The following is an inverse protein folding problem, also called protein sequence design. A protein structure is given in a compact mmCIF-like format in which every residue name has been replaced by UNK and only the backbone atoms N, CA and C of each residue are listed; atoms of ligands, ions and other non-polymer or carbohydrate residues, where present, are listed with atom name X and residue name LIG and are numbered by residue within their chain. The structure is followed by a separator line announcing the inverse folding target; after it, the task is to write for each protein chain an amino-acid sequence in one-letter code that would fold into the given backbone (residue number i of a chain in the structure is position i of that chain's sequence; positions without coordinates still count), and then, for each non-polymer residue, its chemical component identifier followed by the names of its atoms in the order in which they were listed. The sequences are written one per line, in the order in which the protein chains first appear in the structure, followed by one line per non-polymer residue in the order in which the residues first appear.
data_IF_613318667624
#
_entry.id   IF_613318667624
#
_cell.length_a   1.000
_cell.length_b   1.000
_cell.length_c   1.000
_cell.angle_alpha   90.00
_cell.angle_beta   90.00
_cell.angle_gamma   90.00
#
_symmetry.space_group_name_H-M   'P 1'
#
loop_
_entity.id
_entity.type
_entity.pdbx_description
1 polymer ?
#
# COMPACT_ATOMS: atom_id res chain seq x y z
N UNK A 1 22.85 -55.75 40.59
CA UNK A 1 23.66 -54.40 41.58
C UNK A 1 24.54 -53.88 40.38
N UNK A 2 24.45 -52.56 40.24
CA UNK A 2 24.93 -52.12 39.36
C UNK A 2 24.64 -51.13 38.04
N UNK A 3 23.76 -50.10 38.16
CA UNK A 3 23.33 -49.41 36.87
C UNK A 3 24.56 -48.65 36.64
N UNK A 4 24.87 -47.41 35.32
CA UNK A 4 25.12 -46.04 35.38
C UNK A 4 26.42 -46.37 35.01
N UNK A 5 27.30 -45.15 33.63
CA UNK A 5 26.54 -44.15 33.36
C UNK A 5 27.28 -43.86 32.23
N UNK A 6 27.61 -44.07 30.92
CA UNK A 6 28.19 -43.13 29.97
C UNK A 6 27.51 -42.67 28.62
N UNK A 7 26.01 -42.09 28.85
CA UNK A 7 25.48 -41.43 28.20
C UNK A 7 24.94 -39.93 28.44
N UNK A 8 25.77 -39.74 29.80
CA UNK A 8 24.55 -38.38 30.15
C UNK A 8 25.29 -36.92 29.91
N UNK A 9 25.80 -36.87 28.90
CA UNK A 9 26.82 -35.46 28.38
C UNK A 9 26.74 -35.00 26.94
N UNK A 10 25.67 -35.40 26.04
CA UNK A 10 25.54 -34.87 25.20
C UNK A 10 23.85 -34.14 25.07
N UNK A 11 23.08 -34.19 26.21
CA UNK A 11 21.84 -33.82 26.21
C UNK A 11 21.99 -32.63 26.89
N UNK A 12 22.66 -32.18 27.72
CA UNK A 12 22.97 -31.16 28.97
C UNK A 12 23.39 -29.53 28.71
N UNK A 13 23.65 -29.90 26.90
CA UNK A 13 23.73 -27.89 26.86
C UNK A 13 22.51 -27.54 26.35
N UNK A 14 21.12 -27.90 26.42
CA UNK A 14 19.82 -27.11 25.95
C UNK A 14 19.19 -26.70 26.93
N UNK A 15 19.80 -26.04 27.71
CA UNK A 15 18.41 -25.31 29.11
C UNK A 15 18.89 -24.08 29.04
N UNK A 16 20.26 -23.05 28.55
CA UNK A 16 20.45 -21.82 28.55
C UNK A 16 20.09 -20.87 27.60
N UNK A 17 19.41 -21.60 26.36
CA UNK A 17 19.72 -20.53 25.48
C UNK A 17 20.59 -20.30 24.62
N UNK A 18 21.70 -21.03 24.71
CA UNK A 18 22.85 -20.89 24.28
C UNK A 18 23.17 -21.79 23.50
N UNK A 19 22.58 -22.39 22.25
CA UNK A 19 22.71 -23.31 21.31
C UNK A 19 22.62 -23.04 19.89
N UNK A 20 23.02 -24.35 19.17
CA UNK A 20 22.80 -24.16 17.82
C UNK A 20 21.63 -24.04 17.06
N UNK A 21 20.31 -24.24 17.87
CA UNK A 21 19.32 -23.85 17.45
C UNK A 21 18.49 -22.51 17.68
N UNK A 22 19.28 -21.47 18.55
CA UNK A 22 18.88 -19.98 18.59
C UNK A 22 19.93 -19.49 17.67
N UNK A 23 21.22 -19.92 17.07
CA UNK A 23 22.13 -19.42 16.09
C UNK A 23 20.94 -19.92 14.64
N UNK A 24 20.44 -20.89 14.31
CA UNK A 24 20.19 -21.30 13.33
C UNK A 24 18.66 -20.29 13.01
N UNK A 25 18.19 -19.81 14.37
CA UNK A 25 16.71 -19.41 14.49
C UNK A 25 16.91 -17.76 13.47
N UNK A 26 17.99 -17.44 13.99
CA UNK A 26 18.88 -15.67 14.15
C UNK A 26 19.29 -15.94 12.50
N UNK A 27 20.24 -16.74 12.06
CA UNK A 27 19.97 -17.24 10.68
C UNK A 27 19.11 -17.09 9.79
N UNK A 28 18.13 -18.26 9.85
CA UNK A 28 16.70 -17.74 9.43
C UNK A 28 16.10 -16.56 8.88
N UNK A 29 15.75 -15.34 10.44
CA UNK A 29 15.25 -14.53 10.15
C UNK A 29 16.22 -13.45 9.56
N UNK A 30 18.13 -13.32 9.89
CA UNK A 30 18.61 -13.16 9.05
C UNK A 30 18.14 -13.00 7.07
N UNK A 31 18.09 -14.25 6.85
CA UNK A 31 17.83 -15.09 5.29
C UNK A 31 16.77 -13.92 4.86
N UNK A 32 15.64 -14.71 5.41
CA UNK A 32 14.37 -14.36 5.35
C UNK A 32 14.12 -12.78 5.25
N UNK A 33 14.78 -12.03 6.25
CA UNK A 33 14.74 -10.62 6.11
C UNK A 33 15.58 -10.02 5.02
N UNK A 34 16.39 -10.62 4.98
CA UNK A 34 17.47 -9.76 3.70
C UNK A 34 16.62 -10.64 2.39
N UNK A 35 16.00 -11.72 2.44
CA UNK A 35 15.41 -11.73 0.70
C UNK A 35 14.53 -10.63 0.51
N UNK A 36 13.61 -10.12 1.58
CA UNK A 36 12.42 -8.93 1.79
C UNK A 36 13.14 -7.67 1.44
N UNK A 37 14.26 -7.53 2.61
CA UNK A 37 14.93 -6.00 1.92
C UNK A 37 15.82 -6.28 0.29
N UNK A 38 16.03 -7.40 -0.22
CA UNK A 38 16.62 -7.43 -1.49
C UNK A 38 15.62 -7.18 -2.76
N UNK A 39 14.18 -7.79 -2.45
CA UNK A 39 13.09 -7.26 -3.40
C UNK A 39 13.04 -5.46 -3.45
N UNK A 40 12.86 -5.24 -2.01
CA UNK A 40 12.86 -3.95 -2.10
C UNK A 40 13.75 -2.82 -2.91
N UNK A 41 14.75 -3.36 -2.41
CA UNK A 41 15.89 -2.12 -3.06
C UNK A 41 15.98 -2.98 -4.65
N UNK A 42 15.95 -3.96 -4.81
CA UNK A 42 15.69 -4.22 -6.58
C UNK A 42 14.64 -3.46 -7.10
N UNK A 43 13.52 -3.21 -6.30
CA UNK A 43 12.49 -1.95 -6.66
C UNK A 43 12.69 -0.52 -6.09
N UNK A 44 13.80 -0.20 -6.12
CA UNK A 44 14.32 1.16 -5.81
C UNK A 44 13.49 1.80 -4.72
N UNK A 45 12.95 1.07 -3.38
CA UNK A 45 12.32 1.51 -2.45
C UNK A 45 12.81 2.18 -1.36
N UNK A 46 12.70 3.01 -0.86
CA UNK A 46 13.28 3.88 0.21
C UNK A 46 14.22 2.91 1.06
N UNK A 47 13.53 2.19 1.92
CA UNK A 47 13.84 1.12 2.76
C UNK A 47 14.53 -0.20 1.79
N UNK A 48 15.61 -0.44 1.97
CA UNK A 48 15.84 -1.28 1.13
C UNK A 48 16.71 -2.73 2.35
N UNK A 49 17.83 -3.06 1.89
CA UNK A 49 18.38 -4.67 2.60
C UNK A 49 18.76 -4.52 4.02
N UNK A 50 19.55 -3.76 4.03
CA UNK A 50 20.24 -3.25 5.32
C UNK A 50 18.90 -3.22 6.80
N UNK A 51 18.11 -2.33 6.12
CA UNK A 51 17.03 -2.30 7.29
C UNK A 51 15.83 -3.15 6.95
N UNK A 52 15.95 -3.30 6.61
CA UNK A 52 14.60 -5.15 6.55
C UNK A 52 15.07 -6.34 7.33
N UNK A 53 16.95 -6.31 7.17
CA UNK A 53 17.83 -6.94 7.71
C UNK A 53 17.43 -6.98 8.90
N UNK A 54 18.37 -5.96 9.32
CA UNK A 54 18.59 -5.49 10.63
C UNK A 54 16.87 -5.60 11.69
N UNK A 55 15.82 -5.16 11.07
CA UNK A 55 14.69 -5.45 11.50
C UNK A 55 14.06 -6.77 12.08
N UNK A 56 14.21 -7.59 11.34
CA UNK A 56 14.00 -9.03 11.17
C UNK A 56 14.56 -9.91 12.04
N UNK A 57 15.86 -9.42 11.84
CA UNK A 57 17.52 -10.30 12.67
C UNK A 57 17.07 -9.75 14.37
N UNK A 58 16.50 -8.25 14.66
CA UNK A 58 16.80 -7.85 15.74
C UNK A 58 15.48 -8.09 16.97
N UNK A 59 14.13 -8.26 15.59
CA UNK A 59 12.98 -8.43 16.92
C UNK A 59 13.11 -10.35 16.68
N UNK A 60 14.13 -11.06 15.76
CA UNK A 60 14.07 -12.07 16.50
C UNK A 60 15.14 -12.24 17.81
N UNK A 61 16.32 -11.86 18.02
CA UNK A 61 16.93 -11.75 19.23
C UNK A 61 16.46 -11.18 20.15
N UNK A 62 15.35 -10.34 20.08
CA UNK A 62 14.67 -9.90 20.98
C UNK A 62 13.61 -10.91 21.90
N UNK A 63 13.04 -11.69 20.74
CA UNK A 63 12.22 -12.72 21.31
C UNK A 63 13.49 -13.63 21.96
N UNK A 64 14.43 -14.25 21.35
CA UNK A 64 14.93 -15.48 22.05
C UNK A 64 15.51 -14.96 23.17
N UNK A 65 16.14 -13.61 23.44
CA UNK A 65 16.39 -13.33 24.95
C UNK A 65 14.89 -13.31 25.70
N UNK A 66 14.20 -12.82 24.95
CA UNK A 66 12.55 -12.72 26.41
C UNK A 66 12.37 -13.60 26.72
N UNK A 67 13.04 -15.24 25.68
CA UNK A 67 12.31 -16.56 26.15
C UNK A 67 13.23 -17.40 26.78
N UNK A 68 14.80 -17.04 26.69
CA UNK A 68 15.91 -17.82 27.67
C UNK A 68 16.69 -16.67 28.88
N UNK A 69 16.74 -15.61 28.14
CA UNK A 69 17.48 -14.75 28.94
C UNK A 69 17.69 -13.92 30.34
N UNK A 70 16.67 -14.84 31.02
CA UNK A 70 16.22 -14.40 32.36
C UNK A 70 16.17 -15.67 33.24
N UNK A 71 16.61 -16.67 32.81
CA UNK A 71 16.57 -17.67 33.97
C UNK A 71 17.51 -17.89 35.04
N UNK A 72 18.43 -17.17 34.89
CA UNK A 72 18.99 -16.43 36.65
C UNK A 72 18.45 -15.37 37.32
N UNK A 73 17.55 -15.23 37.32
CA UNK A 73 16.73 -14.57 38.10
C UNK A 73 15.24 -14.72 38.26
N UNK A 74 15.14 -15.77 37.81
CA UNK A 74 13.73 -16.98 38.16
C UNK A 74 13.58 -17.37 39.59
N UNK A 75 12.72 -16.94 40.34
CA UNK A 75 12.62 -17.32 42.15
C UNK A 75 11.75 -18.48 42.29
N UNK A 76 11.20 -18.88 42.61
CA UNK A 76 9.47 -19.65 43.57
C UNK A 76 8.05 -19.08 43.04
N UNK A 77 8.41 -17.78 43.12
CA UNK A 77 6.95 -16.82 43.10
C UNK A 77 7.45 -16.18 41.52
N UNK A 78 8.39 -16.02 40.72
CA UNK A 78 8.69 -15.21 39.81
C UNK A 78 8.09 -16.36 38.31
N UNK A 79 6.77 -15.81 37.87
CA UNK A 79 6.64 -16.56 36.59
C UNK A 79 6.87 -15.34 35.40
N UNK A 80 7.67 -16.29 34.36
CA UNK A 80 8.26 -15.20 33.32
C UNK A 80 7.52 -15.21 32.13
N UNK A 81 7.06 -13.90 31.50
CA UNK A 81 6.10 -13.70 30.34
C UNK A 81 6.62 -13.29 29.33
N UNK A 82 7.20 -14.21 28.50
CA UNK A 82 7.73 -13.46 26.94
C UNK A 82 7.20 -12.58 25.76
N UNK A 83 5.72 -12.92 26.51
CA UNK A 83 4.87 -11.89 25.51
C UNK A 83 4.99 -10.85 25.64
N UNK A 84 5.72 -10.05 26.90
CA UNK A 84 5.28 -8.99 27.05
C UNK A 84 6.31 -8.07 26.02
N UNK A 85 7.71 -8.47 25.54
CA UNK A 85 8.57 -8.33 25.13
C UNK A 85 8.25 -8.14 23.51
N UNK A 86 7.68 -9.28 23.51
CA UNK A 86 6.94 -9.18 21.17
C UNK A 86 5.99 -8.08 21.68
N UNK A 87 5.47 -7.94 22.18
CA UNK A 87 4.32 -6.43 22.85
C UNK A 87 4.75 -5.34 22.48
N UNK A 88 5.69 -5.15 22.89
CA UNK A 88 6.71 -3.92 22.79
C UNK A 88 7.56 -4.03 21.50
N UNK A 89 7.78 -4.59 20.95
CA UNK A 89 8.34 -5.00 19.15
C UNK A 89 7.09 -4.73 18.19
N UNK A 90 5.92 -4.56 18.66
CA UNK A 90 5.04 -4.78 17.87
C UNK A 90 4.46 -3.21 17.99
N UNK A 91 4.45 -2.20 18.77
CA UNK A 91 4.13 -1.19 19.45
C UNK A 91 5.18 -0.23 18.74
N UNK A 92 7.27 -0.65 19.36
CA UNK A 92 8.11 0.25 18.89
C UNK A 92 8.01 0.00 17.42
N UNK A 93 8.01 -1.23 16.31
CA UNK A 93 7.78 -0.94 15.16
C UNK A 93 6.57 -0.36 14.44
N UNK A 94 5.52 -0.37 15.58
CA UNK A 94 3.89 0.36 14.80
C UNK A 94 4.70 2.29 14.87
N UNK A 95 5.07 2.57 16.21
CA UNK A 95 6.26 3.55 15.79
C UNK A 95 6.74 4.28 14.52
N UNK A 96 8.13 3.49 14.56
CA UNK A 96 8.77 3.56 13.68
C UNK A 96 8.22 3.81 12.05
N UNK A 97 7.17 2.35 11.90
CA UNK A 97 6.05 2.67 10.53
C UNK A 97 5.21 3.72 10.61
N UNK A 98 4.45 4.47 11.43
CA UNK A 98 4.35 6.10 11.54
C UNK A 98 5.00 7.51 10.85
N UNK A 99 6.28 6.93 11.03
CA UNK A 99 7.41 8.04 10.63
C UNK A 99 7.79 7.55 9.85
N UNK A 100 7.47 6.79 8.69
CA UNK A 100 7.41 6.10 7.69
C UNK A 100 6.12 6.45 6.86
N UNK A 101 5.08 7.31 6.78
CA UNK A 101 4.16 7.79 6.61
C UNK A 101 4.41 8.97 6.13
N UNK A 102 3.96 9.75 5.37
CA UNK A 102 3.98 11.52 5.11
C UNK A 102 3.59 11.43 3.92
N UNK A 103 2.59 12.60 4.17
CA UNK A 103 1.67 13.23 3.16
C UNK A 103 2.10 14.35 2.69
N UNK A 104 2.06 14.53 1.16
CA UNK A 104 2.55 15.57 0.00
C UNK A 104 0.99 15.83 -0.74
N UNK A 105 0.57 17.16 -0.53
CA UNK A 105 -0.39 17.41 -1.27
C UNK A 105 -1.71 16.49 -0.43
N UNK A 106 -2.56 16.05 -1.69
CA UNK A 106 -3.16 14.70 -1.63
C UNK A 106 -3.05 13.27 -1.50
N UNK A 107 -1.58 13.23 -1.43
CA UNK A 107 -0.93 11.99 -1.53
C UNK A 107 -0.40 11.47 -0.30
N UNK A 108 -1.00 10.29 -0.11
CA UNK A 108 -0.09 9.61 1.23
C UNK A 108 0.92 8.32 0.66
N UNK A 109 2.52 9.02 0.86
CA UNK A 109 3.15 8.04 0.86
C UNK A 109 4.00 7.13 2.09
N UNK A 110 3.97 6.14 1.55
CA UNK A 110 5.37 5.16 2.44
C UNK A 110 4.03 4.51 3.32
N UNK A 111 2.83 4.15 3.23
CA UNK A 111 2.08 2.81 3.83
C UNK A 111 2.23 1.70 3.49
N UNK A 112 2.46 1.31 2.29
CA UNK A 112 3.02 0.11 1.89
C UNK A 112 4.29 -0.41 2.80
N UNK A 113 5.45 0.73 2.29
CA UNK A 113 6.93 0.59 3.03
C UNK A 113 6.50 0.76 4.76
N UNK A 114 5.51 0.96 5.55
CA UNK A 114 5.18 1.20 7.12
C UNK A 114 5.03 -0.78 7.25
N UNK A 115 3.38 -1.27 6.33
CA UNK A 115 3.23 -2.18 6.55
C UNK A 115 4.43 -4.01 6.46
N UNK A 116 5.23 -3.40 5.26
CA UNK A 116 6.35 -4.53 5.07
C UNK A 116 7.28 -4.54 5.79
N UNK A 117 7.76 -3.09 6.62
CA UNK A 117 8.64 -3.26 8.16
C UNK A 117 8.21 -4.13 8.91
N UNK A 118 6.97 -3.73 8.99
CA UNK A 118 5.77 -4.15 10.28
C UNK A 118 5.87 -5.87 10.13
N UNK A 119 5.20 -6.17 8.89
CA UNK A 119 5.64 -8.05 8.28
C UNK A 119 7.27 -8.37 8.75
N UNK A 120 7.86 -7.71 8.28
CA UNK A 120 9.54 -8.22 8.34
C UNK A 120 9.94 -8.48 10.26
N UNK A 121 9.67 -7.54 10.53
CA UNK A 121 9.56 -7.63 12.40
C UNK A 121 8.97 -8.90 12.93
N UNK A 122 7.51 -9.02 12.93
CA UNK A 122 6.84 -10.45 12.37
C UNK A 122 7.32 -11.65 12.60
N UNK A 123 8.01 -11.43 10.99
CA UNK A 123 8.57 -12.31 10.91
C UNK A 123 10.01 -12.99 11.66
N UNK A 124 10.36 -11.88 11.96
CA UNK A 124 11.37 -12.48 12.75
C UNK A 124 11.33 -12.86 14.15
N UNK A 125 9.89 -12.20 14.67
CA UNK A 125 9.68 -12.91 15.90
C UNK A 125 9.48 -14.14 15.61
N UNK A 126 8.79 -14.14 14.74
CA UNK A 126 8.53 -15.76 14.21
C UNK A 126 9.42 -17.24 14.25
N UNK A 127 10.55 -16.57 13.84
CA UNK A 127 11.76 -17.35 13.71
C UNK A 127 12.81 -16.92 15.00
N UNK A 128 12.81 -16.21 15.81
CA UNK A 128 12.97 -16.24 17.33
C UNK A 128 11.73 -16.93 18.26
N UNK A 129 10.87 -17.22 18.28
CA UNK A 129 10.16 -18.50 18.52
C UNK A 129 10.39 -19.29 18.39
N UNK A 130 10.86 -19.73 17.19
CA UNK A 130 11.14 -21.24 17.06
C UNK A 130 10.17 -21.96 15.94
N UNK A 131 9.53 -20.51 15.19
CA UNK A 131 8.33 -21.13 14.63
C UNK A 131 8.70 -20.60 13.12
N UNK A 132 9.90 -21.87 12.75
CA UNK A 132 10.30 -21.56 11.04
C UNK A 132 9.17 -22.09 9.87
N UNK A 133 8.11 -22.80 9.82
CA UNK A 133 6.92 -22.60 8.88
C UNK A 133 6.58 -21.62 8.80
N UNK A 134 5.87 -21.10 10.40
CA UNK A 134 5.49 -19.79 9.94
C UNK A 134 6.01 -18.63 9.35
N UNK A 135 7.02 -18.64 9.64
CA UNK A 135 7.99 -17.63 9.38
C UNK A 135 8.13 -17.90 7.41
N UNK A 136 8.52 -19.16 7.07
CA UNK A 136 8.38 -18.99 5.53
C UNK A 136 7.07 -18.88 5.13
N UNK A 137 6.13 -19.37 5.65
CA UNK A 137 4.46 -18.86 5.14
C UNK A 137 4.69 -17.49 5.41
N UNK A 138 4.65 -17.09 5.93
CA UNK A 138 4.45 -15.47 5.98
C UNK A 138 5.36 -15.07 5.28
N UNK A 139 6.59 -15.31 4.72
CA UNK A 139 7.13 -14.47 3.85
C UNK A 139 7.08 -14.71 2.40
N UNK A 140 6.57 -16.13 2.40
CA UNK A 140 5.64 -16.26 0.88
C UNK A 140 4.49 -15.30 0.57
N UNK A 141 3.60 -15.27 1.69
CA UNK A 141 2.52 -14.78 1.59
C UNK A 141 2.86 -12.75 1.09
N UNK A 142 3.62 -12.29 1.98
CA UNK A 142 4.44 -11.23 1.48
C UNK A 142 4.78 -11.08 0.14
N UNK A 143 5.60 -12.13 -0.41
CA UNK A 143 5.95 -11.89 -1.89
C UNK A 143 5.04 -12.39 -2.95
N UNK A 144 3.82 -13.18 -2.57
CA UNK A 144 2.48 -13.04 -3.20
C UNK A 144 1.72 -11.68 -3.25
N UNK A 145 1.90 -10.40 -2.02
CA UNK A 145 1.00 -9.70 -1.99
C UNK A 145 2.02 -8.89 -2.87
N UNK A 146 3.32 -8.59 -3.08
CA UNK A 146 4.11 -7.36 -3.49
C UNK A 146 4.53 -7.91 -4.92
N UNK A 147 4.49 -8.86 -5.61
CA UNK A 147 4.79 -9.81 -6.70
C UNK A 147 3.39 -10.09 -7.23
N UNK A 148 2.47 -10.60 -6.92
CA UNK A 148 1.18 -11.22 -7.85
C UNK A 148 -0.36 -10.08 -7.83
N UNK A 149 0.10 -9.57 -6.48
CA UNK A 149 -1.44 -8.29 -6.68
C UNK A 149 -1.53 -7.04 -7.67
N UNK A 150 -0.41 -6.83 -8.08
CA UNK A 150 0.00 -5.84 -9.24
C UNK A 150 0.05 -5.70 -10.34
N UNK A 151 -0.05 -7.38 -10.94
CA UNK A 151 -0.19 -8.49 -12.12
C UNK A 151 -1.50 -8.30 -11.92
N UNK A 152 -2.33 -8.84 -11.09
CA UNK A 152 -3.85 -9.10 -10.69
C UNK A 152 -4.45 -8.23 -10.61
N UNK A 153 -3.77 -7.22 -10.63
CA UNK A 153 -5.11 -6.03 -10.74
C UNK A 153 -4.94 -5.28 -12.01
N UNK A 154 -3.75 -5.48 -12.88
CA UNK A 154 -3.96 -5.69 -14.20
C UNK A 154 -5.00 -6.28 -15.22
N UNK A 155 -5.17 -7.52 -14.54
CA UNK A 155 -6.14 -8.38 -15.77
C UNK A 155 -7.43 -8.60 -14.92
N UNK A 156 -7.97 -8.16 -13.51
CA UNK A 156 -9.37 -7.72 -13.30
C UNK A 156 -9.58 -6.16 -13.86
N UNK A 157 -10.75 -6.73 -14.56
CA UNK A 157 -11.13 -5.10 -15.80
C UNK A 157 -11.65 -3.92 -14.63
N UNK A 158 -10.26 -3.40 -14.67
CA UNK A 158 -11.02 -1.96 -13.86
C UNK A 158 -12.20 -1.43 -14.51
N UNK A 159 -13.52 -1.04 -13.45
CA UNK A 159 -14.61 -0.32 -14.01
C UNK A 159 -14.01 0.88 -14.07
N UNK A 160 -13.10 1.22 -14.85
CA UNK A 160 -12.47 2.80 -15.36
C UNK A 160 -13.63 3.01 -15.79
N UNK A 161 -14.00 4.04 -14.75
CA UNK A 161 -15.43 5.31 -15.15
C UNK A 161 -14.43 5.84 -15.96
N UNK A 162 -14.65 5.95 -17.60
CA UNK A 162 -14.01 7.13 -18.46
C UNK A 162 -14.89 8.36 -18.17
N UNK A 163 -13.60 8.90 -17.52
CA UNK A 163 -13.67 10.44 -17.54
C UNK A 163 -13.58 11.11 -18.73
N UNK A 164 -14.73 11.64 -19.18
CA UNK A 164 -14.63 12.41 -20.22
C UNK A 164 -14.76 14.01 -20.23
N UNK A 165 -13.90 14.79 -20.74
CA UNK A 165 -14.24 16.15 -20.35
C UNK A 165 -14.03 16.88 -21.79
N UNK A 166 -15.65 17.55 -21.65
CA UNK A 166 -16.53 18.33 -22.34
C UNK A 166 -16.24 20.10 -21.66
N UNK A 167 -15.76 20.59 -23.06
CA UNK A 167 -15.65 21.92 -23.19
C UNK A 167 -16.64 22.00 -24.28
N UNK A 168 -17.33 23.37 -23.93
CA UNK A 168 -18.59 23.79 -24.25
C UNK A 168 -18.16 25.53 -24.04
N UNK A 169 -18.48 26.06 -25.05
CA UNK A 169 -18.43 27.68 -26.12
C UNK A 169 -19.83 28.54 -26.12
N UNK A 170 -20.62 29.11 -25.50
CA UNK A 170 -21.45 29.33 -25.97
C UNK A 170 -22.17 31.27 -25.18
N UNK A 171 -22.48 31.20 -25.74
CA UNK A 171 -23.69 32.45 -25.80
C UNK A 171 -24.43 32.64 -24.12
N UNK A 172 -23.86 34.05 -23.28
CA UNK A 172 -24.79 34.18 -22.00
C UNK A 172 -26.06 34.64 -22.48
N UNK A 173 -26.80 33.82 -21.32
CA UNK A 173 -28.49 34.56 -21.06
C UNK A 173 -29.64 34.01 -21.71
N UNK A 174 -29.09 32.46 -22.42
CA UNK A 174 -29.70 31.45 -23.00
C UNK A 174 -29.96 30.56 -22.64
N UNK A 175 -29.40 30.10 -21.30
CA UNK A 175 -29.62 29.39 -20.39
C UNK A 175 -28.95 27.97 -20.74
N UNK A 176 -28.07 27.78 -21.83
CA UNK A 176 -27.47 26.71 -22.57
C UNK A 176 -26.86 25.78 -21.62
N UNK A 177 -26.31 26.55 -20.68
CA UNK A 177 -25.82 25.45 -19.44
C UNK A 177 -26.72 24.34 -19.28
N UNK A 178 -27.86 25.00 -18.45
CA UNK A 178 -29.01 23.73 -18.30
C UNK A 178 -29.51 22.71 -19.06
N UNK A 179 -29.39 23.29 -20.60
CA UNK A 179 -29.60 21.94 -21.85
C UNK A 179 -28.13 21.13 -22.00
N UNK A 180 -27.14 22.16 -21.79
CA UNK A 180 -25.73 20.82 -21.85
C UNK A 180 -25.91 19.74 -20.83
N UNK A 181 -26.45 20.18 -19.19
CA UNK A 181 -26.48 19.37 -18.03
C UNK A 181 -27.53 18.46 -18.54
N UNK A 182 -28.44 18.89 -18.81
CA UNK A 182 -29.61 18.05 -19.48
C UNK A 182 -29.53 16.82 -20.22
N UNK A 183 -28.86 17.26 -21.54
CA UNK A 183 -28.10 16.42 -22.31
C UNK A 183 -27.46 15.10 -21.95
N UNK A 184 -26.18 16.23 -21.33
CA UNK A 184 -25.25 14.86 -20.62
C UNK A 184 -25.96 13.98 -19.64
N UNK A 185 -26.99 14.20 -18.96
CA UNK A 185 -27.64 13.02 -17.49
C UNK A 185 -28.72 12.39 -18.53
N UNK A 186 -29.59 12.53 -19.46
CA UNK A 186 -30.41 11.92 -20.29
C UNK A 186 -29.38 11.09 -21.29
N UNK A 187 -28.31 11.11 -22.28
CA UNK A 187 -27.52 10.48 -21.98
C UNK A 187 -26.83 9.39 -21.62
N UNK A 188 -27.42 9.53 -20.15
CA UNK A 188 -26.58 8.45 -19.27
C UNK A 188 -25.08 8.91 -18.62
N UNK A 189 -24.34 10.23 -18.81
CA UNK A 189 -23.48 10.86 -18.40
C UNK A 189 -23.63 11.20 -16.97
N UNK A 190 -22.59 10.92 -16.09
CA UNK A 190 -22.95 11.76 -14.71
C UNK A 190 -21.84 12.42 -15.11
N UNK A 191 -22.14 13.95 -14.40
CA UNK A 191 -21.26 15.28 -14.67
C UNK A 191 -21.03 14.92 -12.95
N UNK A 192 -19.24 14.70 -13.39
CA UNK A 192 -18.19 14.66 -12.04
C UNK A 192 -18.00 16.47 -11.35
N UNK A 193 -17.88 16.87 -12.23
CA UNK A 193 -17.20 18.19 -11.98
C UNK A 193 -17.67 19.27 -13.12
N UNK A 194 -18.04 20.43 -12.71
CA UNK A 194 -18.46 21.57 -13.81
C UNK A 194 -17.68 23.16 -13.06
N UNK A 195 -17.01 23.51 -14.18
CA UNK A 195 -15.70 24.76 -13.94
C UNK A 195 -16.41 25.60 -15.21
N UNK A 196 -16.98 26.68 -15.00
CA UNK A 196 -17.32 27.96 -15.29
C UNK A 196 -16.26 28.98 -15.90
N UNK A 197 -15.41 29.83 -16.77
CA UNK A 197 -14.81 30.58 -17.22
C UNK A 197 -15.75 31.45 -18.16
N UNK A 198 -15.85 32.86 -17.56
CA UNK A 198 -16.25 33.69 -18.30
C UNK A 198 -15.18 34.37 -19.22
N UNK A 199 -15.13 34.30 -20.29
CA UNK A 199 -14.12 34.85 -20.87
C UNK A 199 -14.25 36.24 -21.19
N UNK A 200 -13.57 37.10 -20.46
CA UNK A 200 -13.64 38.59 -20.74
C UNK A 200 -12.83 38.74 -22.34
N UNK A 201 -13.63 38.84 -23.26
CA UNK A 201 -13.55 39.86 -24.25
C UNK A 201 -15.06 39.36 -25.05
N UNK A 202 -15.68 40.59 -26.20
CA UNK A 202 -16.47 41.23 -26.74
C UNK A 202 -16.00 41.48 -28.21
N UNK A 203 -17.20 39.69 -28.64
CA UNK A 203 -17.10 39.87 -29.94
C UNK A 203 -17.98 39.96 -30.35
N UNK A 204 -18.75 41.26 -30.90
CA UNK A 204 -19.94 41.40 -31.49
C UNK A 204 -21.16 41.80 -30.25
N UNK A 205 -20.92 42.20 -29.28
CA UNK A 205 -21.90 42.56 -28.03
C UNK A 205 -22.61 41.60 -26.88
N UNK A 206 -21.68 40.31 -27.77
CA UNK A 206 -22.54 39.15 -26.49
C UNK A 206 -21.42 38.47 -25.61
N UNK A 207 -21.93 38.62 -24.04
CA UNK A 207 -21.24 38.06 -23.17
C UNK A 207 -20.86 36.23 -23.84
N UNK A 208 -19.83 35.97 -23.74
CA UNK A 208 -19.44 34.62 -23.59
C UNK A 208 -19.09 33.51 -22.57
N UNK A 209 -19.46 32.25 -22.19
CA UNK A 209 -18.91 31.59 -21.23
C UNK A 209 -18.29 30.24 -22.10
N UNK A 210 -17.24 29.75 -21.68
CA UNK A 210 -16.63 28.83 -21.78
C UNK A 210 -17.14 27.57 -20.31
N UNK A 211 -17.27 26.30 -20.57
CA UNK A 211 -18.15 25.60 -19.62
C UNK A 211 -16.88 24.43 -19.59
N UNK A 212 -16.17 23.82 -18.78
CA UNK A 212 -15.37 22.58 -18.64
C UNK A 212 -16.19 21.40 -17.70
N UNK A 213 -16.32 20.48 -18.28
CA UNK A 213 -17.43 19.40 -17.53
C UNK A 213 -16.76 18.11 -17.25
N UNK A 214 -16.11 17.56 -16.58
CA UNK A 214 -15.97 16.09 -16.29
C UNK A 214 -17.34 15.45 -16.08
N UNK A 215 -17.42 14.48 -17.13
CA UNK A 215 -18.50 13.48 -17.34
C UNK A 215 -17.90 11.95 -17.24
N UNK A 216 -18.71 11.31 -16.38
CA UNK A 216 -18.52 9.90 -15.94
C UNK A 216 -19.63 8.87 -16.55
N UNK A 217 -19.04 8.06 -17.44
CA UNK A 217 -20.21 7.66 -18.11
C UNK A 217 -19.98 6.21 -19.76
N UNK A 218 -21.18 6.36 -20.30
CA UNK A 218 -21.63 5.41 -21.84
C UNK A 218 -20.03 5.45 -22.67
N UNK A 219 -19.50 4.52 -23.22
CA UNK A 219 -18.18 4.08 -23.66
C UNK A 219 -17.65 5.71 -24.81
N UNK A 220 -18.31 6.33 -25.24
CA UNK A 220 -18.45 7.60 -25.82
C UNK A 220 -18.68 8.64 -26.13
N UNK A 221 -17.68 9.79 -25.94
CA UNK A 221 -18.65 10.95 -25.71
C UNK A 221 -18.72 11.87 -27.15
N UNK A 222 -18.18 11.30 -27.99
CA UNK A 222 -18.62 12.04 -29.93
C UNK A 222 -20.37 11.94 -30.30
N UNK A 223 -20.77 10.87 -29.80
CA UNK A 223 -22.44 11.40 -29.94
C UNK A 223 -22.53 12.54 -29.01
N UNK A 224 -22.03 13.07 -27.90
CA UNK A 224 -23.02 13.63 -27.09
C UNK A 224 -22.00 14.84 -27.30
N UNK A 225 -20.59 15.37 -27.94
CA UNK A 225 -20.18 16.09 -28.58
C UNK A 225 -20.93 16.46 -29.48
N UNK A 226 -21.18 15.93 -30.70
CA UNK A 226 -21.88 16.81 -31.54
C UNK A 226 -23.57 16.96 -31.46
N UNK A 227 -24.37 16.36 -30.73
CA UNK A 227 -25.29 16.79 -29.87
C UNK A 227 -25.76 18.46 -28.97
N UNK A 228 -24.20 18.46 -28.25
CA UNK A 228 -23.83 19.72 -28.02
C UNK A 228 -23.74 21.04 -28.77
N UNK A 229 -22.65 20.20 -30.28
CA UNK A 229 -22.46 21.01 -31.04
C UNK A 229 -23.95 21.62 -32.08
N UNK A 230 -25.05 20.82 -32.27
CA UNK A 230 -25.94 21.58 -32.54
C UNK A 230 -27.41 22.52 -32.29
N UNK A 231 -26.58 22.58 -30.32
CA UNK A 231 -27.74 23.81 -29.86
C UNK A 231 -27.12 24.75 -30.06
N UNK A 232 -28.30 25.68 -30.17
CA UNK A 232 -28.25 26.71 -30.67
C UNK A 232 -28.15 27.99 -29.83
N UNK A 233 -26.69 28.74 -30.28
CA UNK A 233 -26.07 29.62 -29.05
C UNK A 233 -24.98 28.82 -28.72
N UNK A 234 -24.39 27.87 -29.17
CA UNK A 234 -23.04 26.80 -28.75
C UNK A 234 -21.87 27.70 -30.21
N UNK A 235 -21.29 28.06 -29.40
CA UNK A 235 -19.76 28.81 -30.39
C UNK A 235 -18.69 27.38 -30.59
N UNK A 236 -18.49 26.28 -29.46
CA UNK A 236 -17.30 25.88 -30.02
C UNK A 236 -17.43 24.44 -28.54
N UNK A 237 -17.28 23.75 -29.14
CA UNK A 237 -17.03 22.07 -28.84
C UNK A 237 -16.03 21.79 -28.30
N UNK A 238 -15.50 21.26 -27.64
CA UNK A 238 -14.18 19.96 -27.79
C UNK A 238 -14.42 19.06 -26.49
N UNK A 239 -14.28 18.07 -27.06
CA UNK A 239 -14.52 16.59 -26.53
C UNK A 239 -12.96 16.04 -26.20
N UNK A 240 -12.59 15.43 -25.32
CA UNK A 240 -11.11 15.09 -24.69
C UNK A 240 -11.40 13.44 -23.75
N UNK A 241 -10.91 12.74 -24.53
CA UNK A 241 -10.98 11.39 -23.91
C UNK A 241 -9.81 11.13 -22.81
N UNK A 242 -10.10 11.50 -21.70
CA UNK A 242 -9.11 11.35 -20.65
C UNK A 242 -8.19 9.52 -20.77
N UNK A 243 -9.24 8.81 -21.04
CA UNK A 243 -8.54 7.57 -21.18
C UNK A 243 -7.37 7.01 -21.90
N UNK A 244 -7.59 8.19 -23.32
CA UNK A 244 -6.30 7.72 -24.19
C UNK A 244 -5.26 8.67 -24.07
N UNK A 245 -5.24 9.41 -23.25
CA UNK A 245 -3.61 10.19 -22.73
C UNK A 245 -2.57 9.49 -20.91
N UNK A 246 -3.15 8.40 -21.12
CA UNK A 246 -2.15 7.99 -20.18
C UNK A 246 -0.86 6.65 -20.80
N UNK A 247 -0.36 7.07 -21.82
CA UNK A 247 0.78 6.24 -22.66
C UNK A 247 1.95 7.09 -22.32
#
# INVERSE_FOLDING_TARGET
MAWSASGASVTAVVEGGQGWTQIGQLGLAFALASLIGLERNWRHKPIGLRTHTLVGFGSALFVIVSKYGFSDVLGSDVTLDPSRVAAQVVTGIGFIGGGLIFVRGDAVQGLTTAAIVWMTAAIGMACGAGLALVALFATAGHFVVVLVYPRLLVVLPHSRHVGFGLRVVYEDGRGILRTVLSECTRRGFAIVEVTTHQLEHDIRGASVVAVALELRGQPTIEPLAVAVSDLDGVLEVAATDHTRNGD
#
